data_IF_917305504506
#
_entry.id   IF_917305504506
#
_cell.length_a   1.000
_cell.length_b   1.000
_cell.length_c   1.000
_cell.angle_alpha   90.00
_cell.angle_beta   90.00
_cell.angle_gamma   90.00
#
_symmetry.space_group_name_H-M   'P 1'
#
loop_
_entity.id
_entity.type
_entity.pdbx_description
1 polymer ?
#
# COMPACT_ATOMS: atom_id res chain seq x y z
N UNK A 1 -38.38 25.09 2.73
CA UNK A 1 -37.13 25.87 4.07
C UNK A 1 -36.04 26.68 3.16
N UNK A 2 -35.96 27.52 3.28
CA UNK A 2 -34.85 28.47 1.88
C UNK A 2 -33.32 28.10 2.35
N UNK A 3 -32.93 27.86 1.02
CA UNK A 3 -31.60 27.16 1.18
C UNK A 3 -31.03 27.39 0.09
N UNK A 4 -29.24 27.11 -0.20
CA UNK A 4 -28.87 27.50 -1.15
C UNK A 4 -27.91 26.10 -1.97
N UNK A 5 -28.45 26.35 -3.04
CA UNK A 5 -28.19 24.71 -4.04
C UNK A 5 -27.32 25.33 -4.67
N UNK A 6 -25.75 26.45 -4.36
CA UNK A 6 -24.91 26.78 -5.63
C UNK A 6 -23.87 25.72 -4.62
N UNK A 7 -23.44 24.56 -5.62
CA UNK A 7 -22.46 23.44 -5.19
C UNK A 7 -21.27 24.55 -5.76
N UNK A 8 -21.03 25.14 -6.78
CA UNK A 8 -19.83 25.39 -7.13
C UNK A 8 -19.30 26.85 -6.40
N UNK A 9 -20.23 27.64 -5.40
CA UNK A 9 -20.20 28.86 -5.01
C UNK A 9 -19.58 28.57 -3.41
N UNK A 10 -18.02 28.58 -2.78
CA UNK A 10 -17.64 28.35 -1.36
C UNK A 10 -18.08 27.00 -0.79
N UNK A 11 -18.49 26.76 0.50
CA UNK A 11 -18.51 25.94 0.87
C UNK A 11 -19.84 25.29 1.65
N UNK A 12 -20.45 24.58 2.39
CA UNK A 12 -21.77 24.45 2.44
C UNK A 12 -21.82 25.22 4.05
N UNK A 13 -20.84 24.65 4.78
CA UNK A 13 -20.67 25.40 5.69
C UNK A 13 -20.39 26.98 5.85
N UNK A 14 -19.87 27.48 4.48
CA UNK A 14 -20.02 29.02 4.43
C UNK A 14 -21.27 29.60 3.93
N UNK A 15 -21.56 29.05 3.04
CA UNK A 15 -23.27 29.03 2.12
C UNK A 15 -24.28 29.32 4.04
N UNK A 16 -24.22 28.48 4.32
CA UNK A 16 -25.29 28.29 5.76
C UNK A 16 -24.90 29.21 6.52
N UNK A 17 -23.77 29.25 7.31
CA UNK A 17 -23.14 30.54 7.83
C UNK A 17 -23.94 31.66 7.76
N UNK A 18 -23.47 32.21 6.44
CA UNK A 18 -24.03 33.37 5.99
C UNK A 18 -25.48 33.65 5.51
N UNK A 19 -26.32 32.48 5.21
CA UNK A 19 -27.37 32.32 5.41
C UNK A 19 -28.47 32.39 7.11
N UNK A 20 -27.52 31.96 7.75
CA UNK A 20 -27.82 32.61 9.27
C UNK A 20 -27.59 33.75 9.97
N UNK A 21 -26.46 34.08 9.22
CA UNK A 21 -26.05 36.27 9.57
C UNK A 21 -26.81 36.48 8.70
N UNK A 22 -27.52 36.43 7.70
CA UNK A 22 -28.52 37.01 6.96
C UNK A 22 -30.18 37.14 7.76
N UNK A 23 -30.01 35.98 8.21
CA UNK A 23 -31.49 35.83 9.13
C UNK A 23 -32.88 35.28 8.04
N UNK A 24 -32.06 34.32 6.68
CA UNK A 24 -32.67 33.82 5.97
C UNK A 24 -33.23 32.13 6.96
N UNK A 25 -32.00 31.65 7.42
CA UNK A 25 -32.35 30.98 8.26
C UNK A 25 -32.08 31.31 9.86
N UNK A 26 -33.56 30.78 10.07
CA UNK A 26 -33.60 31.14 11.57
C UNK A 26 -32.37 30.68 12.64
N UNK A 27 -32.19 30.98 13.89
CA UNK A 27 -31.39 30.34 14.71
C UNK A 27 -32.20 28.93 15.43
N UNK A 28 -33.51 29.38 15.27
CA UNK A 28 -34.10 27.91 15.39
C UNK A 28 -33.86 27.17 14.61
N UNK A 29 -34.08 27.30 13.45
CA UNK A 29 -33.85 25.81 12.67
C UNK A 29 -32.04 26.31 11.78
N UNK A 30 -31.38 25.89 12.77
CA UNK A 30 -29.72 25.86 12.76
C UNK A 30 -29.94 24.22 12.36
N UNK A 31 -28.91 23.88 11.15
CA UNK A 31 -28.65 22.57 11.20
C UNK A 31 -27.80 21.94 12.23
N UNK A 32 -28.34 21.04 12.60
CA UNK A 32 -27.88 19.80 13.58
C UNK A 32 -26.40 19.88 13.66
N UNK A 33 -25.54 19.07 12.26
CA UNK A 33 -24.18 19.48 12.08
C UNK A 33 -23.62 20.62 12.01
N UNK A 34 -24.07 21.58 12.20
CA UNK A 34 -23.56 22.92 11.96
C UNK A 34 -22.28 23.32 13.38
N UNK A 35 -22.84 23.12 14.58
CA UNK A 35 -22.10 23.25 15.43
C UNK A 35 -20.81 22.22 16.11
N UNK A 36 -20.85 20.85 15.28
CA UNK A 36 -19.70 19.97 14.91
C UNK A 36 -19.05 20.63 14.19
N UNK A 37 -19.34 21.02 13.05
CA UNK A 37 -18.06 21.54 11.90
C UNK A 37 -17.75 22.78 12.64
N UNK A 38 -18.18 23.99 13.43
CA UNK A 38 -17.55 24.42 13.62
C UNK A 38 -16.61 24.55 14.88
N UNK A 39 -16.81 23.46 15.78
CA UNK A 39 -16.04 23.17 16.55
C UNK A 39 -14.81 22.19 16.45
N UNK A 40 -15.35 21.12 15.15
CA UNK A 40 -14.16 20.39 14.55
C UNK A 40 -13.94 20.51 13.17
N UNK A 41 -13.51 21.83 12.51
CA UNK A 41 -13.46 21.73 10.92
C UNK A 41 -12.45 21.16 10.56
N UNK A 42 -12.79 20.53 9.08
CA UNK A 42 -12.02 19.34 8.71
C UNK A 42 -10.78 20.80 7.84
N UNK A 43 -9.49 19.41 7.77
CA UNK A 43 -7.78 20.37 7.65
C UNK A 43 -8.24 20.79 6.36
N UNK A 44 -9.26 20.43 5.19
CA UNK A 44 -9.14 20.64 3.90
C UNK A 44 -10.42 21.53 3.67
N UNK A 45 -10.93 22.30 3.31
CA UNK A 45 -11.97 22.87 2.88
C UNK A 45 -12.84 22.66 1.59
N UNK A 46 -13.87 22.06 1.65
CA UNK A 46 -15.02 21.18 0.50
C UNK A 46 -15.45 22.28 -0.30
N UNK A 47 -14.18 22.79 -0.89
CA UNK A 47 -14.58 23.54 -2.01
C UNK A 47 -14.82 23.04 -3.60
N UNK A 48 -15.83 23.01 -4.27
CA UNK A 48 -15.99 22.80 -5.32
C UNK A 48 -14.23 23.09 -6.52
N UNK A 49 -13.78 22.26 -6.71
CA UNK A 49 -12.78 22.42 -7.66
C UNK A 49 -12.85 21.44 -9.26
N UNK A 50 -13.15 22.40 -10.01
CA UNK A 50 -13.18 21.68 -11.48
C UNK A 50 -11.99 21.08 -11.72
N UNK A 51 -12.67 19.75 -12.06
CA UNK A 51 -11.07 18.86 -12.38
C UNK A 51 -10.63 19.00 -13.71
N UNK A 52 -9.58 19.63 -13.71
CA UNK A 52 -8.65 19.88 -15.38
C UNK A 52 -7.92 18.63 -15.53
N UNK A 53 -8.37 18.39 -16.68
CA UNK A 53 -7.48 16.95 -17.29
C UNK A 53 -6.37 17.99 -18.00
N UNK A 54 -5.36 17.15 -17.02
CA UNK A 54 -3.77 17.84 -17.30
C UNK A 54 -3.09 18.14 -18.65
N UNK A 55 -3.22 18.93 -19.83
CA UNK A 55 -2.84 19.20 -21.29
C UNK A 55 -1.39 19.00 -21.08
N UNK A 56 -0.39 19.23 -21.22
CA UNK A 56 0.83 19.06 -20.45
C UNK A 56 1.17 17.98 -19.42
N UNK A 57 2.12 16.77 -20.31
CA UNK A 57 2.56 16.25 -19.25
C UNK A 57 3.33 16.28 -18.26
N UNK A 58 2.64 16.76 -17.64
CA UNK A 58 3.60 17.49 -16.01
C UNK A 58 3.90 15.84 -15.02
N UNK A 59 5.18 15.75 -14.78
CA UNK A 59 5.32 14.72 -14.10
C UNK A 59 4.27 14.26 -13.11
N UNK A 60 3.58 13.37 -12.68
CA UNK A 60 3.23 13.08 -11.12
C UNK A 60 3.84 13.13 -10.16
N UNK A 61 3.63 13.81 -8.98
CA UNK A 61 4.58 14.35 -8.01
C UNK A 61 4.46 13.01 -6.83
N UNK A 62 4.04 11.90 -7.41
CA UNK A 62 3.49 10.48 -6.65
C UNK A 62 5.14 9.75 -7.02
N UNK A 63 5.71 9.34 -6.16
CA UNK A 63 6.79 9.02 -6.42
C UNK A 63 6.96 7.59 -6.49
N UNK A 64 7.42 6.54 -7.54
CA UNK A 64 7.21 5.01 -7.32
C UNK A 64 7.75 4.44 -5.72
N UNK A 65 7.29 3.17 -5.08
CA UNK A 65 7.63 3.03 -3.47
C UNK A 65 8.13 1.26 -3.91
N UNK A 66 9.29 1.12 -3.65
CA UNK A 66 10.70 0.50 -3.65
C UNK A 66 11.22 0.37 -2.94
N UNK A 67 11.65 -1.01 -2.40
CA UNK A 67 12.51 -1.08 -1.09
C UNK A 67 13.22 -1.82 -1.65
N UNK A 68 14.28 -1.76 -1.12
CA UNK A 68 15.76 -2.57 -0.87
C UNK A 68 15.53 -4.26 -1.01
N UNK A 69 14.58 -4.69 -0.60
CA UNK A 69 14.42 -6.27 -0.13
C UNK A 69 13.84 -6.56 -1.90
N UNK A 70 13.10 -5.18 -2.66
CA UNK A 70 12.13 -5.93 -4.03
C UNK A 70 13.50 -6.73 -4.74
N UNK A 71 15.09 -6.25 -5.18
CA UNK A 71 15.94 -6.60 -5.69
C UNK A 71 16.19 -8.31 -5.72
N UNK A 72 15.89 -8.59 -4.22
CA UNK A 72 15.90 -9.93 -3.80
C UNK A 72 14.49 -11.01 -4.00
N UNK A 73 13.67 -10.33 -4.12
CA UNK A 73 12.07 -10.81 -4.55
C UNK A 73 12.28 -10.88 -5.81
N UNK A 74 12.50 -9.74 -6.58
CA UNK A 74 12.82 -10.14 -7.84
C UNK A 74 13.72 -11.29 -8.45
N UNK A 75 14.51 -11.51 -8.25
CA UNK A 75 15.42 -12.60 -8.32
C UNK A 75 14.50 -13.71 -7.96
N UNK A 76 13.77 -14.15 -6.60
CA UNK A 76 13.99 -15.21 -5.92
C UNK A 76 12.23 -15.74 -6.80
N UNK A 77 11.52 -14.56 -7.56
CA UNK A 77 10.18 -15.07 -8.69
C UNK A 77 10.80 -15.20 -9.98
N UNK A 78 12.27 -14.65 -10.14
CA UNK A 78 12.54 -15.10 -11.50
C UNK A 78 13.31 -16.62 -11.83
N UNK A 79 13.83 -16.76 -10.50
CA UNK A 79 14.03 -18.55 -10.33
C UNK A 79 13.48 -19.42 -10.05
N UNK A 80 12.16 -18.96 -8.73
CA UNK A 80 11.68 -20.24 -8.44
C UNK A 80 9.69 -19.81 -8.24
N UNK A 81 9.54 -18.79 -9.15
CA UNK A 81 8.13 -18.00 -9.30
C UNK A 81 7.68 -18.01 -8.03
N UNK A 82 5.97 -18.38 -8.12
CA UNK A 82 5.23 -17.93 -7.14
C UNK A 82 5.11 -19.23 -6.36
N UNK A 83 5.56 -20.58 -6.67
CA UNK A 83 5.42 -22.05 -5.65
C UNK A 83 4.23 -22.40 -5.60
N UNK A 84 4.15 -23.03 -5.04
CA UNK A 84 2.69 -23.79 -4.45
C UNK A 84 1.49 -23.34 -3.10
N UNK A 85 2.44 -22.91 -2.44
CA UNK A 85 1.57 -21.81 -1.22
C UNK A 85 1.31 -20.69 -1.42
N UNK A 86 -0.19 -20.91 -1.67
CA UNK A 86 -0.80 -19.27 -1.67
C UNK A 86 -1.00 -18.42 -0.25
N UNK A 87 -0.79 -17.39 -1.31
CA UNK A 87 -0.80 -16.34 -0.11
C UNK A 87 -1.91 -16.37 0.53
N UNK A 88 -2.14 -16.03 1.89
CA UNK A 88 -2.88 -15.85 3.00
C UNK A 88 -2.82 -14.31 3.56
N UNK A 89 -4.05 -13.86 2.13
CA UNK A 89 -3.88 -12.07 2.77
C UNK A 89 -4.45 -12.02 3.39
N UNK A 90 -5.55 -12.64 4.48
CA UNK A 90 -6.41 -12.25 5.04
C UNK A 90 -5.79 -12.05 6.88
N UNK A 91 -4.54 -12.63 6.76
CA UNK A 91 -3.25 -13.20 7.56
C UNK A 91 -2.28 -11.96 7.79
N UNK A 92 -2.87 -11.22 8.61
CA UNK A 92 -1.51 -9.81 8.79
C UNK A 92 -0.29 -10.22 8.79
N UNK A 93 0.38 -11.05 9.38
CA UNK A 93 1.35 -12.23 10.49
C UNK A 93 1.39 -13.07 9.55
N UNK A 94 1.35 -12.84 8.02
CA UNK A 94 1.59 -14.51 6.76
C UNK A 94 2.77 -13.75 6.26
N UNK A 95 3.58 -14.89 6.60
CA UNK A 95 5.18 -15.12 6.12
C UNK A 95 5.10 -15.72 5.04
N UNK A 96 5.27 -15.64 3.70
CA UNK A 96 5.22 -15.96 2.43
C UNK A 96 6.96 -16.93 2.02
N UNK A 97 6.83 -17.63 1.57
CA UNK A 97 8.39 -18.41 1.27
C UNK A 97 8.78 -17.55 0.62
N UNK A 98 8.62 -16.56 -0.01
CA UNK A 98 9.67 -15.59 -0.66
C UNK A 98 10.01 -14.61 0.79
N UNK A 99 9.08 -14.31 1.44
CA UNK A 99 9.77 -13.41 2.57
C UNK A 99 10.62 -14.20 3.45
N UNK A 100 10.32 -15.83 3.91
CA UNK A 100 11.31 -16.35 4.62
C UNK A 100 12.59 -16.36 4.04
N UNK A 101 12.74 -16.56 2.43
CA UNK A 101 13.81 -16.26 1.87
C UNK A 101 14.71 -14.80 1.81
N UNK A 102 13.63 -13.96 2.02
CA UNK A 102 14.39 -12.30 2.19
C UNK A 102 15.20 -12.41 3.27
N UNK A 103 13.95 -12.84 4.46
CA UNK A 103 14.75 -12.56 6.11
C UNK A 103 16.45 -13.33 6.33
N UNK A 104 16.23 -14.68 5.79
CA UNK A 104 17.28 -15.38 5.94
C UNK A 104 18.46 -14.82 4.74
N UNK A 105 18.18 -14.46 4.17
CA UNK A 105 19.47 -13.83 2.99
C UNK A 105 19.81 -11.99 3.64
N UNK A 106 19.01 -11.34 4.68
CA UNK A 106 19.44 -10.87 5.20
C UNK A 106 20.05 -11.24 6.57
N UNK A 107 20.06 -12.27 7.25
CA UNK A 107 19.98 -13.06 8.16
C UNK A 107 22.32 -13.26 8.10
N UNK A 108 22.00 -13.68 6.58
CA UNK A 108 23.68 -14.08 6.69
C UNK A 108 24.24 -12.76 5.73
N UNK A 109 24.01 -12.08 5.24
CA UNK A 109 23.99 -10.97 5.01
C UNK A 109 25.12 -9.90 5.76
N UNK A 110 24.17 -10.24 7.21
CA UNK A 110 24.60 -9.52 8.43
C UNK A 110 25.81 -10.35 8.99
N UNK A 111 25.99 -11.70 8.49
CA UNK A 111 27.39 -12.61 9.00
C UNK A 111 28.22 -12.78 8.15
N UNK A 112 28.21 -12.71 6.65
CA UNK A 112 29.16 -13.31 6.13
C UNK A 112 29.63 -11.96 4.91
N UNK A 113 30.59 -11.83 4.50
CA UNK A 113 31.27 -10.59 3.30
C UNK A 113 30.88 -11.52 2.30
N UNK A 114 29.96 -12.44 1.77
CA UNK A 114 29.73 -12.84 0.96
C UNK A 114 29.28 -12.60 -0.76
N UNK A 115 29.62 -12.79 -1.87
CA UNK A 115 28.99 -11.81 -2.91
C UNK A 115 27.62 -12.33 -3.23
N UNK A 116 26.82 -11.40 -3.43
CA UNK A 116 25.50 -11.62 -4.11
C UNK A 116 24.59 -12.91 -4.39
N UNK A 117 25.56 -13.69 -5.22
CA UNK A 117 25.28 -14.46 -6.01
C UNK A 117 25.63 -15.79 -5.19
N UNK A 118 26.90 -15.74 -4.53
CA UNK A 118 27.08 -16.73 -3.50
C UNK A 118 26.04 -16.81 -2.24
N UNK A 119 25.69 -15.50 -1.96
CA UNK A 119 24.85 -15.52 -0.60
C UNK A 119 23.37 -16.04 -1.21
N UNK A 120 23.20 -15.51 -2.38
CA UNK A 120 21.55 -15.87 -2.73
C UNK A 120 21.57 -17.20 -3.02
N UNK A 121 22.36 -18.22 -3.64
CA UNK A 121 22.63 -19.48 -3.22
C UNK A 121 22.54 -20.59 -1.75
N UNK A 122 23.27 -20.03 -1.01
CA UNK A 122 23.45 -20.37 0.33
C UNK A 122 22.21 -20.44 1.23
N UNK A 123 21.37 -18.85 0.98
CA UNK A 123 20.19 -18.69 1.19
C UNK A 123 19.00 -20.06 0.94
N UNK A 124 19.46 -20.58 -0.32
CA UNK A 124 18.31 -21.30 -1.12
C UNK A 124 19.06 -22.59 -0.24
N UNK A 125 20.03 -22.88 0.17
CA UNK A 125 20.46 -24.22 0.52
C UNK A 125 19.75 -24.62 2.15
N UNK A 126 20.20 -23.05 3.02
CA UNK A 126 20.07 -23.19 4.16
C UNK A 126 18.59 -23.31 4.70
N UNK A 127 17.46 -22.68 3.72
CA UNK A 127 16.19 -23.18 3.69
C UNK A 127 15.74 -24.39 3.43
N UNK A 128 16.44 -24.70 2.10
CA UNK A 128 16.00 -26.43 1.81
C UNK A 128 16.80 -27.12 3.13
N UNK A 129 17.46 -26.76 4.04
CA UNK A 129 18.36 -27.51 4.89
C UNK A 129 16.75 -27.43 6.34
N UNK A 130 16.06 -26.14 6.38
CA UNK A 130 14.96 -26.25 7.48
C UNK A 130 13.97 -26.75 6.76
N UNK A 131 13.91 -27.74 5.71
CA UNK A 131 12.76 -28.35 5.22
C UNK A 131 11.50 -27.08 4.30
N UNK A 132 12.22 -26.08 3.58
CA UNK A 132 11.62 -25.67 3.17
C UNK A 132 11.58 -26.20 1.54
N UNK A 133 10.33 -26.09 0.88
CA UNK A 133 10.41 -26.57 -0.50
C UNK A 133 10.60 -25.19 -1.78
N UNK A 134 11.77 -25.34 -2.41
CA UNK A 134 12.35 -25.03 -3.73
C UNK A 134 11.89 -25.39 -4.63
N UNK A 135 10.83 -24.46 -5.95
CA UNK A 135 10.67 -25.74 -6.74
C UNK A 135 11.01 -24.37 -7.78
N UNK A 136 12.16 -24.67 -8.58
CA UNK A 136 12.46 -23.96 -9.62
C UNK A 136 12.23 -23.57 -10.85
N UNK A 137 11.10 -22.78 -11.46
CA UNK A 137 10.54 -22.28 -12.25
C UNK A 137 10.56 -23.27 -13.76
N UNK A 138 9.65 -23.65 -14.24
CA UNK A 138 10.36 -24.50 -15.25
C UNK A 138 10.47 -26.25 -15.46
N UNK A 139 10.61 -26.38 -14.03
CA UNK A 139 10.84 -27.82 -13.46
C UNK A 139 9.93 -28.61 -13.99
N UNK A 140 10.50 -29.90 -14.34
CA UNK A 140 9.32 -31.16 -14.11
C UNK A 140 8.30 -31.61 -13.25
N UNK A 141 7.02 -31.22 -12.28
CA UNK A 141 6.77 -32.00 -11.67
C UNK A 141 7.28 -33.01 -11.30
N UNK A 142 7.63 -32.98 -9.58
CA UNK A 142 8.49 -34.20 -9.04
C UNK A 142 9.64 -33.36 -8.99
N UNK A 143 10.72 -32.30 -9.62
CA UNK A 143 11.62 -31.62 -9.62
C UNK A 143 12.06 -31.16 -7.88
N UNK A 144 11.00 -30.85 -7.22
CA UNK A 144 11.16 -30.44 -6.05
C UNK A 144 12.72 -30.56 -5.49
N UNK A 145 13.32 -29.68 -5.18
CA UNK A 145 14.85 -30.16 -4.42
C UNK A 145 14.08 -29.81 -3.42
N UNK A 146 14.62 -31.17 -2.39
CA UNK A 146 13.80 -31.45 -0.84
C UNK A 146 15.65 -31.95 0.01
N UNK A 147 15.53 -31.79 0.97
CA UNK A 147 17.29 -31.91 1.85
C UNK A 147 17.35 -33.78 1.26
N UNK A 148 18.49 -34.56 1.03
CA UNK A 148 18.53 -35.31 1.46
C UNK A 148 18.85 -35.31 3.55
N UNK A 149 18.04 -36.13 3.83
CA UNK A 149 17.94 -36.28 4.99
C UNK A 149 18.94 -36.09 5.72
#
# INVERSE_FOLDING_TARGET
MAGSRLEKFGTVYSRVRDLMRSGVIKPSQKPIWFDVYDAFPPKKEPLYVKPHTRTIKKQDPVPEILYREDEIRAKFFEKYGTGYRSFLLHKPDFVSTCQRFVDKYMELKSRDELSEAALFEETGKALLAEGITLKRRGAPPGSAESSPG
#
